data_IF_370781618922
#
_entry.id   IF_370781618922
#
_cell.length_a   1.000
_cell.length_b   1.000
_cell.length_c   1.000
_cell.angle_alpha   90.00
_cell.angle_beta   90.00
_cell.angle_gamma   90.00
#
_symmetry.space_group_name_H-M   'P 1'
#
loop_
_entity.id
_entity.type
_entity.pdbx_description
1 polymer ?
#
# COMPACT_ATOMS: atom_id res chain seq x y z
N UNK A 1 -21.17 18.04 -12.32
CA UNK A 1 -20.55 17.10 -11.54
C UNK A 1 -19.65 16.86 -11.51
N UNK A 2 -18.56 16.36 -11.58
CA UNK A 2 -17.70 14.74 -12.31
C UNK A 2 -17.62 14.00 -11.29
N UNK A 3 -18.04 13.04 -11.73
CA UNK A 3 -17.31 11.89 -10.84
C UNK A 3 -16.04 11.35 -11.45
N UNK A 4 -15.47 11.37 -9.98
CA UNK A 4 -14.19 11.38 -10.13
C UNK A 4 -14.00 9.68 -9.72
N UNK A 5 -13.80 8.94 -11.05
CA UNK A 5 -13.48 7.41 -11.33
C UNK A 5 -12.34 7.28 -10.60
N UNK A 6 -11.76 6.65 -9.13
CA UNK A 6 -11.15 6.12 -8.88
C UNK A 6 -10.53 5.15 -9.81
N UNK A 7 -9.86 5.20 -10.41
CA UNK A 7 -8.98 4.05 -11.30
C UNK A 7 -8.25 3.37 -10.79
N UNK A 8 -9.20 1.96 -9.99
CA UNK A 8 -8.74 0.70 -9.67
C UNK A 8 -7.66 0.47 -10.64
N UNK A 9 -6.09 -0.06 -10.45
CA UNK A 9 -4.85 -0.51 -10.95
C UNK A 9 -5.90 -1.79 -11.58
N UNK A 10 -5.94 -1.81 -12.88
CA UNK A 10 -6.35 -3.00 -13.44
C UNK A 10 -5.26 -4.66 -12.56
N UNK A 11 -4.46 -4.53 -11.93
CA UNK A 11 -3.84 -5.26 -11.16
C UNK A 11 -4.99 -5.74 -10.24
N UNK A 12 -5.30 -5.09 -9.45
CA UNK A 12 -6.25 -5.19 -8.90
C UNK A 12 -7.76 -5.85 -8.85
N UNK A 13 -8.21 -6.05 -10.31
CA UNK A 13 -8.98 -6.95 -11.23
C UNK A 13 -8.18 -8.06 -11.52
N UNK A 14 -7.51 -8.37 -11.66
CA UNK A 14 -6.50 -10.01 -12.17
C UNK A 14 -6.58 -10.80 -11.35
N UNK A 15 -6.39 -10.65 -10.07
CA UNK A 15 -6.27 -11.75 -8.94
C UNK A 15 -7.44 -12.19 -8.13
N UNK A 16 -8.31 -11.93 -8.35
CA UNK A 16 -10.04 -12.75 -8.03
C UNK A 16 -9.70 -12.71 -6.40
N UNK A 17 -11.23 -12.57 -6.54
CA UNK A 17 -11.58 -12.32 -4.82
C UNK A 17 -11.11 -13.90 -4.33
N UNK A 18 -10.33 -15.03 -4.49
CA UNK A 18 -9.97 -16.26 -3.93
C UNK A 18 -9.61 -15.99 -2.81
N UNK A 19 -8.66 -14.93 -2.20
CA UNK A 19 -7.73 -14.37 -1.08
C UNK A 19 -9.12 -13.27 0.30
N UNK A 20 -9.98 -13.12 -0.69
CA UNK A 20 -10.90 -12.24 0.22
C UNK A 20 -12.21 -12.81 1.16
N UNK A 21 -12.49 -13.92 1.95
CA UNK A 21 -13.33 -14.01 2.33
C UNK A 21 -13.20 -13.89 3.91
N UNK A 22 -14.59 -12.78 4.83
CA UNK A 22 -14.37 -12.53 6.06
C UNK A 22 -15.13 -13.27 6.90
N UNK A 23 -14.70 -13.41 8.25
CA UNK A 23 -15.26 -13.86 9.43
C UNK A 23 -15.69 -12.55 10.85
N UNK A 24 -16.51 -12.78 11.34
CA UNK A 24 -16.90 -10.89 12.30
C UNK A 24 -16.28 -10.94 13.14
N UNK A 25 -15.78 -9.73 13.03
CA UNK A 25 -14.94 -9.21 14.30
C UNK A 25 -14.92 -9.04 15.60
N UNK A 26 -14.47 -9.38 16.73
CA UNK A 26 -14.76 -9.24 17.72
C UNK A 26 -14.87 -7.84 18.31
N UNK A 27 -16.01 -7.59 19.23
CA UNK A 27 -16.78 -6.03 19.21
C UNK A 27 -15.71 -5.44 20.76
N UNK A 28 -14.81 -4.97 20.17
CA UNK A 28 -14.18 -4.09 21.50
C UNK A 28 -12.85 -3.84 20.65
N UNK A 29 -12.64 -2.77 20.35
CA UNK A 29 -11.20 -2.22 19.63
C UNK A 29 -11.46 -0.62 19.16
N UNK A 30 -12.24 -0.01 20.26
CA UNK A 30 -12.71 1.07 20.43
C UNK A 30 -11.43 2.77 20.65
N UNK A 31 -10.30 2.37 20.44
CA UNK A 31 -9.37 3.29 21.15
C UNK A 31 -7.79 3.27 20.29
N UNK A 32 -8.00 2.90 19.30
CA UNK A 32 -6.65 2.83 18.54
C UNK A 32 -6.45 2.66 17.20
N UNK A 33 -6.73 3.43 16.03
CA UNK A 33 -6.30 2.72 14.95
C UNK A 33 -4.33 2.91 14.74
N UNK A 34 -4.12 1.51 14.15
CA UNK A 34 -2.41 1.88 14.12
C UNK A 34 -2.29 2.09 13.24
N UNK A 35 -3.33 2.82 12.01
CA UNK A 35 -2.36 2.75 10.72
C UNK A 35 -1.85 4.11 10.85
N UNK A 36 -2.83 5.59 11.28
CA UNK A 36 -2.14 6.57 11.34
C UNK A 36 -1.07 6.89 12.22
N UNK A 37 -1.04 6.10 13.32
CA UNK A 37 0.40 6.38 13.98
C UNK A 37 1.64 5.84 13.75
N UNK A 38 1.49 4.97 12.05
CA UNK A 38 2.41 4.45 11.57
C UNK A 38 2.93 4.98 10.21
N UNK A 39 2.28 5.86 9.49
CA UNK A 39 2.40 6.34 8.21
C UNK A 39 3.64 7.18 7.89
N UNK A 40 4.44 6.54 6.74
CA UNK A 40 5.63 6.82 6.86
C UNK A 40 5.48 8.22 5.26
N UNK A 41 6.35 9.31 5.58
CA UNK A 41 6.13 10.10 4.86
C UNK A 41 7.54 9.96 3.79
N UNK A 42 7.15 9.40 2.15
CA UNK A 42 8.05 9.44 1.76
C UNK A 42 8.51 10.71 1.00
N UNK A 43 10.14 10.09 0.91
CA UNK A 43 11.09 11.53 0.39
C UNK A 43 11.25 12.70 1.27
N UNK A 44 10.31 12.64 2.69
CA UNK A 44 10.40 13.53 3.86
C UNK A 44 11.24 13.52 4.82
N UNK A 45 12.44 14.18 5.24
CA UNK A 45 13.49 13.98 6.56
C UNK A 45 13.23 15.02 7.43
N UNK A 46 13.44 14.66 8.89
CA UNK A 46 13.07 15.84 9.59
C UNK A 46 14.38 16.88 9.63
N UNK A 47 14.30 17.49 10.10
CA UNK A 47 15.57 18.85 9.40
C UNK A 47 16.36 18.87 10.99
N UNK A 48 16.04 18.38 11.80
CA UNK A 48 15.49 18.04 13.25
C UNK A 48 17.14 16.87 13.77
N UNK A 49 16.95 15.84 13.51
CA UNK A 49 17.56 14.52 13.50
C UNK A 49 17.44 13.99 12.04
N UNK A 50 17.12 14.19 10.97
CA UNK A 50 17.32 13.56 9.63
C UNK A 50 17.29 12.68 9.35
N UNK A 51 16.10 11.80 10.35
CA UNK A 51 15.08 10.40 9.87
C UNK A 51 14.51 11.03 8.83
N UNK A 52 13.66 9.85 8.56
CA UNK A 52 12.08 9.79 8.06
C UNK A 52 11.17 10.42 9.38
N UNK A 53 10.33 11.16 8.60
CA UNK A 53 9.25 11.20 9.16
C UNK A 53 8.34 10.03 9.54
N UNK A 54 7.56 9.67 10.48
CA UNK A 54 6.99 8.83 10.83
C UNK A 54 5.53 9.60 11.61
N UNK A 55 4.60 9.17 11.81
CA UNK A 55 3.36 9.70 11.91
C UNK A 55 2.92 10.89 12.22
N UNK A 56 3.19 12.18 12.75
CA UNK A 56 2.87 13.52 13.00
C UNK A 56 3.60 14.13 11.80
N UNK A 57 3.68 15.02 10.74
CA UNK A 57 4.56 15.92 10.39
C UNK A 57 4.04 17.37 10.48
N UNK A 58 5.52 18.30 11.04
CA UNK A 58 5.05 19.85 10.73
C UNK A 58 6.18 20.69 10.01
N UNK A 59 5.48 21.25 8.76
CA UNK A 59 6.35 21.88 8.10
C UNK A 59 6.09 23.43 8.24
N UNK A 60 7.26 24.18 7.45
CA UNK A 60 6.90 26.00 7.24
C UNK A 60 6.79 25.77 5.80
N UNK A 61 5.85 26.99 5.87
CA UNK A 61 5.33 27.19 4.42
C UNK A 61 6.97 28.41 3.46
N UNK A 62 7.30 29.01 4.12
CA UNK A 62 8.73 29.84 3.96
C UNK A 62 9.74 29.18 3.29
N UNK A 63 9.97 28.07 4.20
CA UNK A 63 11.28 27.67 3.88
C UNK A 63 10.78 25.83 3.95
N UNK A 64 11.49 25.28 3.33
CA UNK A 64 11.06 23.90 2.94
C UNK A 64 12.02 23.04 4.09
N UNK A 65 11.27 23.60 5.44
CA UNK A 65 11.91 23.18 6.73
C UNK A 65 10.46 21.77 7.50
N UNK A 66 10.79 20.70 7.62
CA UNK A 66 9.78 19.70 8.07
C UNK A 66 10.64 19.00 9.47
N UNK A 67 9.43 19.16 10.28
CA UNK A 67 10.46 18.14 11.62
C UNK A 67 9.09 16.85 12.07
N UNK A 68 9.31 16.19 13.12
CA UNK A 68 8.70 15.08 13.25
C UNK A 68 7.95 15.56 14.57
N UNK A 69 7.74 15.03 14.94
CA UNK A 69 6.46 15.14 16.69
C UNK A 69 7.63 15.38 17.49
N UNK A 70 8.69 14.40 17.33
CA UNK A 70 10.00 14.43 18.97
C UNK A 70 10.72 15.70 18.80
N UNK A 71 10.63 16.52 17.49
CA UNK A 71 11.58 17.52 17.51
C UNK A 71 10.76 18.51 17.29
N UNK A 72 9.66 18.66 17.05
CA UNK A 72 8.67 19.93 17.52
C UNK A 72 9.09 20.93 18.76
N UNK A 73 9.02 20.08 20.03
CA UNK A 73 9.40 21.22 20.76
C UNK A 73 10.85 21.90 20.85
N UNK A 74 11.46 21.54 20.15
CA UNK A 74 12.66 22.20 19.53
C UNK A 74 11.96 23.05 19.04
N UNK A 75 11.58 23.14 18.02
CA UNK A 75 11.11 23.49 16.62
C UNK A 75 11.46 25.36 16.72
N UNK A 76 11.21 25.82 17.68
CA UNK A 76 11.47 27.38 17.89
C UNK A 76 12.93 27.94 17.96
N UNK A 77 13.93 26.31 18.73
CA UNK A 77 15.02 26.93 18.75
C UNK A 77 15.55 26.55 17.44
N UNK A 78 14.85 25.60 16.67
CA UNK A 78 15.82 24.92 15.09
C UNK A 78 15.09 25.52 14.05
N UNK A 79 13.96 26.65 14.37
CA UNK A 79 13.49 27.49 13.35
C UNK A 79 13.02 28.58 13.91
N UNK A 80 13.07 29.82 14.51
CA UNK A 80 12.57 30.85 15.28
C UNK A 80 11.80 31.86 14.78
N UNK A 81 12.07 32.17 13.07
CA UNK A 81 11.56 33.18 12.52
C UNK A 81 10.28 32.81 12.21
N UNK A 82 9.40 31.60 12.12
CA UNK A 82 8.65 30.95 11.61
C UNK A 82 7.51 29.84 12.44
N UNK A 83 6.19 29.71 11.87
CA UNK A 83 5.43 28.80 12.73
C UNK A 83 5.15 28.04 11.72
N UNK A 84 5.44 26.79 12.51
CA UNK A 84 5.50 25.01 11.75
C UNK A 84 3.95 24.81 11.79
N UNK A 85 3.28 24.28 10.37
CA UNK A 85 1.78 24.26 10.61
C UNK A 85 2.29 22.49 10.28
N UNK A 86 0.77 22.32 11.08
CA UNK A 86 0.69 20.41 10.97
C UNK A 86 0.44 20.02 9.96
N UNK A 87 0.47 19.33 8.88
CA UNK A 87 0.11 18.30 7.53
C UNK A 87 -0.44 16.94 7.86
N UNK A 88 -1.58 17.48 7.00
CA UNK A 88 -2.91 16.05 7.80
C UNK A 88 -2.40 15.00 6.95
N UNK A 89 -2.18 14.28 7.95
CA UNK A 89 -2.01 12.79 7.24
C UNK A 89 -3.02 12.42 6.33
N UNK A 90 -2.48 12.13 4.83
CA UNK A 90 -3.80 11.34 4.00
C UNK A 90 -4.42 10.11 4.54
N UNK A 91 -5.72 10.27 4.39
CA UNK A 91 -6.48 8.72 4.71
C UNK A 91 -6.12 7.92 3.69
N UNK A 92 -4.97 7.43 4.21
CA UNK A 92 -5.08 5.82 3.40
C UNK A 92 -5.85 5.05 3.75
N UNK A 93 -6.52 4.81 2.55
CA UNK A 93 -7.78 3.30 2.67
C UNK A 93 -7.63 2.20 3.63
N UNK A 94 -8.32 2.06 4.67
CA UNK A 94 -8.13 1.35 6.08
C UNK A 94 -7.07 0.13 5.04
N UNK A 95 -5.92 -0.68 5.48
CA UNK A 95 -5.48 -1.66 4.95
C UNK A 95 -6.15 -2.60 5.11
N UNK A 96 -6.82 -3.40 4.49
CA UNK A 96 -7.50 -4.22 3.99
C UNK A 96 -6.61 -5.19 4.55
N UNK A 97 -7.23 -5.64 5.91
CA UNK A 97 -6.62 -6.67 6.97
C UNK A 97 -7.25 -7.95 6.04
N UNK A 98 -6.65 -8.96 5.16
CA UNK A 98 -7.28 -9.72 4.93
C UNK A 98 -6.59 -10.92 5.59
N UNK A 99 -7.43 -11.93 6.24
CA UNK A 99 -6.86 -12.62 6.79
C UNK A 99 -5.97 -14.23 5.60
N UNK A 100 -4.93 -14.39 6.57
CA UNK A 100 -3.94 -15.28 5.58
C UNK A 100 -4.58 -16.82 5.87
N UNK A 101 -5.08 -17.36 4.85
CA UNK A 101 -5.32 -18.73 4.55
C UNK A 101 -3.83 -19.87 4.26
N UNK A 102 -3.59 -20.33 4.68
CA UNK A 102 -2.61 -21.74 4.33
C UNK A 102 -2.53 -22.02 3.10
N UNK A 103 -0.88 -22.08 2.09
CA UNK A 103 -0.85 -21.86 1.05
C UNK A 103 -1.37 -23.00 0.61
N UNK A 104 -0.43 -23.69 1.52
CA UNK A 104 -1.50 -25.65 1.05
C UNK A 104 -2.81 -25.77 0.73
N UNK A 105 -3.67 -24.87 1.56
CA UNK A 105 -5.15 -25.18 0.97
C UNK A 105 -5.58 -24.40 -0.05
N UNK A 106 -4.87 -23.06 -0.26
CA UNK A 106 -5.22 -22.38 -0.99
C UNK A 106 -5.19 -22.31 -2.45
N UNK A 107 -4.00 -23.22 -2.60
CA UNK A 107 -3.31 -23.67 -4.00
C UNK A 107 -3.50 -25.73 -4.50
N UNK A 108 -3.93 -26.43 -3.63
CA UNK A 108 -4.56 -27.79 -3.41
C UNK A 108 -4.91 -28.39 -4.22
N UNK A 109 -4.77 -28.74 -5.58
CA UNK A 109 -5.16 -29.49 -6.46
C UNK A 109 -4.67 -28.61 -7.95
N UNK A 110 -4.73 -27.21 -7.63
CA UNK A 110 -4.39 -26.20 -8.89
C UNK A 110 -3.00 -26.16 -9.56
N UNK A 111 -3.03 -25.96 -11.23
CA UNK A 111 -1.77 -25.71 -11.75
C UNK A 111 -1.73 -24.11 -11.11
N UNK A 112 -0.74 -23.66 -10.52
CA UNK A 112 -0.05 -22.57 -10.37
C UNK A 112 1.15 -22.32 -10.73
N UNK A 113 0.58 -20.98 -11.35
CA UNK A 113 1.82 -19.64 -12.52
C UNK A 113 2.18 -18.36 -11.36
N UNK A 114 3.70 -18.60 -10.93
CA UNK A 114 4.35 -17.83 -9.79
C UNK A 114 4.68 -16.67 -11.01
N UNK A 115 4.12 -15.22 -10.83
CA UNK A 115 4.69 -14.22 -11.81
C UNK A 115 5.73 -13.27 -10.65
N UNK A 116 6.48 -12.78 -11.67
CA UNK A 116 7.67 -12.44 -10.56
C UNK A 116 7.71 -11.17 -11.32
N UNK A 117 7.61 -9.86 -11.06
CA UNK A 117 7.69 -8.29 -11.58
C UNK A 117 7.16 -7.29 -10.42
N UNK A 118 7.87 -5.98 -11.11
CA UNK A 118 7.72 -4.69 -9.88
C UNK A 118 7.46 -3.62 -10.85
N UNK A 119 6.51 -2.37 -10.22
CA UNK A 119 6.58 -1.02 -10.73
C UNK A 119 8.09 -0.49 -11.30
N UNK A 120 8.78 -0.55 -10.79
CA UNK A 120 10.08 -0.25 -11.64
C UNK A 120 10.80 -0.74 -12.81
N UNK A 121 9.98 -2.21 -12.56
CA UNK A 121 10.49 -2.72 -14.13
C UNK A 121 9.62 -2.63 -15.35
N UNK A 122 10.97 -1.40 -16.46
CA UNK A 122 10.36 -1.15 -17.33
C UNK A 122 9.64 -2.03 -19.08
N UNK A 123 10.11 -3.08 -18.62
CA UNK A 123 10.00 -4.23 -19.43
C UNK A 123 9.20 -5.26 -19.03
N UNK A 124 8.54 -4.97 -17.92
CA UNK A 124 7.54 -6.67 -17.51
C UNK A 124 6.01 -6.11 -17.75
N UNK A 125 5.37 -4.68 -17.84
CA UNK A 125 4.33 -4.39 -18.39
C UNK A 125 3.82 -4.98 -19.25
N UNK A 126 4.57 -5.16 -20.72
CA UNK A 126 3.91 -5.83 -21.85
C UNK A 126 3.79 -7.55 -21.95
N UNK A 127 4.16 -8.36 -20.80
CA UNK A 127 4.06 -9.50 -20.36
C UNK A 127 2.30 -9.41 -19.92
N UNK A 128 1.88 -8.51 -19.21
CA UNK A 128 0.54 -8.82 -18.52
C UNK A 128 -0.32 -8.74 -19.34
N UNK A 129 -0.15 -7.99 -20.89
CA UNK A 129 -1.39 -8.03 -21.94
C UNK A 129 -1.39 -9.49 -22.59
N UNK A 130 -0.32 -10.20 -21.93
CA UNK A 130 -0.52 -11.50 -22.86
C UNK A 130 -1.16 -12.64 -21.81
N UNK A 131 -0.58 -12.28 -20.32
CA UNK A 131 -1.00 -13.27 -19.18
C UNK A 131 -2.37 -12.90 -18.62
N UNK A 132 -2.98 -11.65 -19.07
CA UNK A 132 -4.62 -11.57 -19.14
C UNK A 132 -5.17 -12.69 -20.08
N UNK A 133 -5.41 -12.71 -21.61
CA UNK A 133 -6.20 -13.18 -22.24
C UNK A 133 -6.01 -14.56 -21.75
N UNK A 134 -4.54 -15.27 -21.43
CA UNK A 134 -4.28 -16.61 -21.53
C UNK A 134 -4.71 -17.15 -19.84
N UNK A 135 -5.08 -16.09 -19.12
CA UNK A 135 -5.50 -16.81 -17.41
C UNK A 135 -6.92 -17.07 -17.56
N UNK A 136 -8.11 -15.71 -18.55
CA UNK A 136 -8.75 -16.21 -19.12
C UNK A 136 -9.64 -16.94 -19.85
N UNK A 137 -8.57 -17.58 -20.41
CA UNK A 137 -8.69 -19.02 -21.78
C UNK A 137 -8.83 -19.84 -20.41
N UNK A 138 -7.49 -20.20 -19.44
CA UNK A 138 -7.36 -21.55 -18.38
C UNK A 138 -8.93 -21.35 -18.34
N UNK A 139 -9.09 -20.31 -16.89
CA UNK A 139 -10.56 -20.85 -15.97
C UNK A 139 -11.27 -21.13 -16.61
N UNK A 140 -11.56 -20.64 -18.06
CA UNK A 140 -12.82 -21.04 -19.42
C UNK A 140 -12.77 -22.71 -19.45
N UNK A 141 -11.89 -23.64 -19.47
CA UNK A 141 -11.56 -24.87 -19.75
C UNK A 141 -11.79 -25.57 -18.38
N UNK A 142 -13.42 -26.09 -18.74
CA UNK A 142 -13.86 -27.61 -17.61
C UNK A 142 -12.63 -28.43 -17.26
N UNK A 143 -12.37 -28.57 -16.08
CA UNK A 143 -10.98 -29.60 -15.36
C UNK A 143 -10.00 -29.04 -15.32
N UNK A 144 -9.41 -27.85 -15.30
CA UNK A 144 -8.50 -26.96 -15.05
C UNK A 144 -8.53 -26.02 -13.89
N UNK A 145 -7.98 -26.05 -13.04
CA UNK A 145 -8.21 -25.44 -12.20
C UNK A 145 -6.65 -24.85 -12.03
N UNK A 146 -6.39 -23.37 -12.89
CA UNK A 146 -5.30 -22.92 -12.68
C UNK A 146 -4.97 -21.23 -12.17
N UNK A 147 -3.87 -21.01 -11.51
CA UNK A 147 -3.88 -19.79 -10.38
C UNK A 147 -2.98 -18.95 -10.94
N UNK A 148 -2.86 -17.66 -10.53
CA UNK A 148 -1.85 -17.15 -10.89
C UNK A 148 -1.24 -16.56 -9.70
N UNK A 149 -0.24 -16.47 -8.93
CA UNK A 149 0.13 -15.62 -7.58
C UNK A 149 1.37 -14.68 -7.87
N UNK A 150 0.73 -13.10 -8.08
CA UNK A 150 1.82 -12.28 -8.78
C UNK A 150 2.82 -12.48 -6.59
N UNK A 151 3.78 -12.25 -7.62
CA UNK A 151 5.16 -12.19 -6.19
C UNK A 151 5.71 -10.75 -7.07
N UNK A 152 5.41 -9.51 -5.83
CA UNK A 152 6.21 -8.35 -6.12
C UNK A 152 7.44 -8.58 -5.44
N UNK A 153 8.57 -8.02 -6.42
CA UNK A 153 9.79 -7.42 -5.86
C UNK A 153 9.87 -5.70 -6.13
N UNK A 154 8.73 -5.32 -5.61
CA UNK A 154 9.01 -3.85 -5.48
C UNK A 154 9.61 -3.62 -4.00
N UNK A 155 10.05 -2.57 -3.59
CA UNK A 155 11.34 -2.03 -2.79
C UNK A 155 10.48 -1.83 -1.56
N UNK A 156 9.08 -1.01 -1.72
CA UNK A 156 7.96 -1.03 -0.81
C UNK A 156 6.75 -1.23 -1.08
N UNK A 157 6.02 -1.89 0.32
CA UNK A 157 4.25 -1.89 0.00
C UNK A 157 3.37 -0.75 -0.61
N UNK A 158 3.84 0.38 -0.61
CA UNK A 158 3.23 0.95 -1.85
C UNK A 158 3.42 1.05 -3.15
N UNK A 159 4.16 0.39 -3.55
CA UNK A 159 4.56 0.05 -5.00
C UNK A 159 4.15 -1.32 -5.40
N UNK A 160 3.74 -1.93 -4.20
CA UNK A 160 2.62 -3.49 -4.51
C UNK A 160 1.01 -2.68 -4.60
#
# INVERSE_FOLDING_TARGET
MVAIETQTSPFVTLLGPTLLQKEPLPKDASHLIPDKATYRWKGVSCDGCSETIVGRRFTCKDDNFDLCHACLKDGFKLHPAHILAPVPIPDLPPRATVASVATDHALAGKYVLLYFSADWCGFCGPFLDLLIPYYHGMQARSGVDFEVVFVSSDHDEDSF
#
